data_IF_513428751778
#
_entry.id   IF_513428751778
#
_cell.length_a   1.000
_cell.length_b   1.000
_cell.length_c   1.000
_cell.angle_alpha   90.00
_cell.angle_beta   90.00
_cell.angle_gamma   90.00
#
_symmetry.space_group_name_H-M   'P 1'
#
loop_
_entity.id
_entity.type
_entity.pdbx_description
1 polymer ?
#
# COMPACT_ATOMS: atom_id res chain seq x y z
N UNK A 1 9.48 -14.99 20.48
CA UNK A 1 8.41 -15.10 19.96
C UNK A 1 8.15 -13.36 19.19
N UNK A 2 8.97 -11.92 19.57
CA UNK A 2 8.46 -10.97 18.88
C UNK A 2 9.04 -11.32 17.21
N UNK A 3 10.08 -11.66 17.13
CA UNK A 3 10.75 -11.86 15.89
C UNK A 3 10.53 -12.49 14.96
N UNK A 4 9.17 -13.89 14.92
CA UNK A 4 8.64 -14.41 14.18
C UNK A 4 7.38 -13.80 14.11
N UNK A 5 7.34 -12.39 14.83
CA UNK A 5 5.59 -11.71 14.28
C UNK A 5 5.95 -11.23 13.65
N UNK A 6 7.50 -10.40 13.59
CA UNK A 6 7.61 -8.84 12.82
C UNK A 6 7.88 -9.83 11.81
N UNK A 7 8.73 -10.90 11.50
CA UNK A 7 8.91 -11.61 9.94
C UNK A 7 7.67 -11.97 8.98
N UNK A 8 6.51 -12.68 9.92
CA UNK A 8 5.48 -12.86 9.26
C UNK A 8 4.66 -11.55 8.76
N UNK A 9 4.46 -10.47 9.59
CA UNK A 9 4.39 -9.26 9.26
C UNK A 9 5.02 -8.38 7.88
N UNK A 10 6.16 -8.88 7.65
CA UNK A 10 7.05 -8.10 6.88
C UNK A 10 6.96 -9.26 5.68
N UNK A 11 7.03 -10.32 5.42
CA UNK A 11 6.30 -11.39 4.35
C UNK A 11 4.93 -10.76 3.77
N UNK A 12 3.92 -10.97 4.75
CA UNK A 12 2.71 -10.02 4.10
C UNK A 12 2.75 -9.02 3.27
N UNK A 13 3.52 -8.15 3.88
CA UNK A 13 3.58 -6.75 3.15
C UNK A 13 4.39 -6.87 1.77
N UNK A 14 5.70 -7.97 1.95
CA UNK A 14 5.83 -7.93 0.84
C UNK A 14 5.48 -8.79 -0.33
N UNK A 15 4.64 -9.81 0.13
CA UNK A 15 3.39 -10.50 -0.96
C UNK A 15 3.16 -9.29 -1.66
N UNK A 16 2.03 -8.80 -0.45
CA UNK A 16 1.15 -7.42 -0.85
C UNK A 16 1.52 -6.61 -2.15
N UNK A 17 3.05 -5.96 -1.46
CA UNK A 17 3.81 -4.89 -2.46
C UNK A 17 3.99 -5.36 -3.64
N UNK A 18 4.58 -6.55 -3.54
CA UNK A 18 4.88 -7.37 -5.20
C UNK A 18 3.91 -7.38 -5.81
N UNK A 19 2.99 -8.32 -5.38
CA UNK A 19 1.76 -8.60 -6.03
C UNK A 19 0.81 -7.26 -6.58
N UNK A 20 0.90 -6.24 -5.92
CA UNK A 20 0.21 -4.97 -6.56
C UNK A 20 1.12 -4.08 -7.27
N UNK A 21 2.13 -4.10 -7.51
CA UNK A 21 3.40 -3.71 -8.69
C UNK A 21 3.63 -4.56 -9.44
N UNK A 22 3.84 -5.54 -9.55
CA UNK A 22 4.15 -6.70 -10.78
C UNK A 22 2.35 -6.60 -11.71
N UNK A 23 1.33 -6.38 -11.04
CA UNK A 23 -0.19 -6.20 -11.52
C UNK A 23 -0.24 -4.86 -12.50
N UNK A 24 0.11 -3.96 -11.71
CA UNK A 24 0.26 -2.81 -12.71
C UNK A 24 1.35 -2.73 -13.67
N UNK A 25 2.75 -3.38 -13.81
CA UNK A 25 3.42 -3.81 -14.24
C UNK A 25 3.19 -4.06 -15.51
N UNK A 26 2.78 -5.92 -15.59
CA UNK A 26 2.19 -6.35 -16.28
C UNK A 26 1.05 -6.08 -17.01
N UNK A 27 0.06 -5.30 -16.85
CA UNK A 27 -0.79 -4.86 -17.37
C UNK A 27 -1.11 -3.30 -17.13
N UNK A 28 -0.37 -2.77 -18.02
CA UNK A 28 0.39 -1.12 -17.63
C UNK A 28 -0.44 -0.60 -18.23
N UNK A 29 -0.99 -0.73 -18.96
CA UNK A 29 -2.27 -0.22 -20.05
C UNK A 29 -3.46 -0.03 -19.40
N UNK A 30 -3.99 -1.15 -18.90
CA UNK A 30 -5.47 -0.79 -18.18
C UNK A 30 -5.28 -0.31 -16.69
N UNK A 31 -3.61 -0.41 -16.06
CA UNK A 31 -3.93 -0.16 -14.52
C UNK A 31 -4.00 2.03 -14.88
N UNK A 32 -2.56 2.89 -16.20
CA UNK A 32 -2.62 3.47 -16.69
C UNK A 32 -4.11 4.39 -17.05
N UNK A 33 -5.26 3.34 -17.62
CA UNK A 33 -6.74 3.73 -18.02
C UNK A 33 -7.39 3.85 -16.56
N UNK A 34 -7.15 3.24 -15.44
CA UNK A 34 -7.91 3.20 -14.39
C UNK A 34 -7.55 4.14 -13.78
N UNK A 35 -6.10 4.41 -13.80
CA UNK A 35 -5.71 6.37 -12.85
C UNK A 35 -5.84 6.93 -14.03
N UNK A 36 -6.43 7.15 -15.02
CA UNK A 36 -6.98 8.42 -15.54
C UNK A 36 -8.66 8.57 -15.58
N UNK A 37 -9.24 7.19 -14.99
CA UNK A 37 -10.61 7.72 -14.98
C UNK A 37 -10.65 7.69 -13.15
N UNK A 38 -9.55 7.67 -12.44
CA UNK A 38 -9.86 8.20 -10.58
C UNK A 38 -10.16 9.57 -11.19
N UNK A 39 -10.59 10.50 -9.84
CA UNK A 39 -11.24 11.39 -10.09
C UNK A 39 -10.17 12.52 -8.94
N UNK A 40 -8.84 12.00 -9.84
CA UNK A 40 -7.65 12.67 -9.34
C UNK A 40 -7.20 13.63 -10.94
N UNK A 41 -6.62 15.12 -10.45
CA UNK A 41 -6.36 16.13 -11.55
C UNK A 41 -5.52 15.71 -12.08
N UNK A 42 -4.76 15.43 -13.42
CA UNK A 42 -3.91 14.70 -14.28
C UNK A 42 -2.58 15.47 -14.20
N UNK A 43 -2.53 16.03 -13.76
CA UNK A 43 -1.21 16.58 -12.95
C UNK A 43 -0.55 15.59 -11.77
N UNK A 44 -1.41 15.06 -11.54
CA UNK A 44 -1.26 14.36 -10.20
C UNK A 44 -1.25 12.68 -10.57
N UNK A 45 -2.74 12.33 -11.20
CA UNK A 45 -2.41 11.31 -12.13
C UNK A 45 -1.12 10.53 -12.72
N UNK A 46 -0.61 11.58 -13.74
CA UNK A 46 0.41 11.53 -14.77
C UNK A 46 1.57 10.96 -13.82
N UNK A 47 2.35 11.90 -12.81
CA UNK A 47 3.68 11.32 -11.74
C UNK A 47 3.21 9.94 -11.32
N UNK A 48 2.00 9.86 -10.93
CA UNK A 48 1.58 8.30 -9.80
C UNK A 48 1.75 7.35 -10.97
N UNK A 49 0.91 7.12 -12.21
CA UNK A 49 1.05 6.36 -12.76
C UNK A 49 2.46 5.54 -13.34
N UNK A 50 3.95 6.33 -13.21
CA UNK A 50 4.83 6.16 -13.53
C UNK A 50 5.70 5.78 -12.09
N UNK A 51 5.55 6.63 -11.18
CA UNK A 51 6.15 6.61 -9.26
C UNK A 51 5.65 5.47 -8.92
N UNK A 52 3.83 5.49 -8.87
CA UNK A 52 3.72 4.24 -7.34
C UNK A 52 4.01 2.87 -8.03
N UNK A 53 3.97 2.12 -8.96
CA UNK A 53 4.58 0.73 -9.39
C UNK A 53 6.21 0.77 -8.34
N UNK A 54 6.61 1.77 -9.24
CA UNK A 54 8.68 1.86 -8.37
C UNK A 54 8.67 1.96 -6.63
N UNK A 55 7.46 2.80 -6.55
CA UNK A 55 7.63 2.75 -4.82
C UNK A 55 7.19 1.71 -4.06
N UNK A 56 6.04 1.05 -5.04
CA UNK A 56 5.36 -0.71 -4.02
C UNK A 56 7.02 -1.30 -3.99
N UNK A 57 7.12 -1.29 -5.50
CA UNK A 57 8.78 -2.38 -5.82
C UNK A 57 9.89 -1.99 -4.60
N UNK A 58 9.90 -0.66 -4.16
CA UNK A 58 10.87 -0.21 -3.15
C UNK A 58 10.56 -0.22 -1.56
N UNK A 59 9.44 -0.42 -1.70
CA UNK A 59 9.01 -0.91 0.12
C UNK A 59 8.90 -2.29 -0.07
N UNK A 60 8.81 -3.20 -1.29
CA UNK A 60 8.96 -4.51 -0.83
C UNK A 60 10.15 -5.11 -0.65
N UNK A 61 11.46 -4.04 -1.60
CA UNK A 61 12.93 -4.42 -1.54
C UNK A 61 13.06 -4.41 -0.02
N UNK A 62 12.78 -2.59 0.35
CA UNK A 62 13.29 -2.60 1.71
C UNK A 62 12.58 -3.21 2.39
N UNK A 63 11.78 -3.87 2.92
CA UNK A 63 11.33 -4.91 3.67
C UNK A 63 12.30 -6.29 3.87
N UNK A 64 12.56 -6.14 2.85
CA UNK A 64 13.56 -7.46 3.00
C UNK A 64 14.75 -7.44 3.42
N UNK A 65 15.58 -6.22 3.19
CA UNK A 65 16.44 -5.73 3.77
C UNK A 65 16.63 -5.42 5.51
N UNK A 66 17.18 -5.47 6.27
CA UNK A 66 17.35 -5.55 7.98
C UNK A 66 17.92 -4.46 7.86
N UNK A 67 18.68 -3.64 6.97
CA UNK A 67 18.97 -1.82 6.98
C UNK A 67 18.09 -1.43 6.79
N UNK A 68 17.25 -1.79 5.76
CA UNK A 68 15.86 -0.58 5.22
C UNK A 68 14.96 -1.19 5.84
N UNK A 69 14.31 -2.11 6.87
CA UNK A 69 13.02 -2.61 7.45
C UNK A 69 12.30 -1.55 8.34
N UNK A 70 12.95 -0.55 9.19
CA UNK A 70 12.21 0.30 9.62
C UNK A 70 11.94 1.38 8.59
N UNK A 71 12.43 1.89 7.50
CA UNK A 71 12.02 3.03 6.45
C UNK A 71 11.28 2.46 5.95
N UNK A 72 11.27 1.00 5.90
CA UNK A 72 10.32 0.76 4.54
C UNK A 72 8.64 0.57 4.99
N UNK A 73 8.95 -0.25 6.46
CA UNK A 73 7.53 -0.10 7.39
C UNK A 73 6.98 0.90 7.62
N UNK A 74 7.85 2.24 8.12
CA UNK A 74 7.25 3.76 7.61
C UNK A 74 6.95 4.53 6.93
N UNK A 75 7.68 3.44 5.42
CA UNK A 75 6.85 4.34 4.06
C UNK A 75 5.76 3.57 3.71
N UNK A 76 5.86 2.18 4.33
CA UNK A 76 4.19 1.29 4.07
C UNK A 76 3.35 1.53 4.86
N UNK A 77 3.47 2.44 5.84
CA UNK A 77 2.41 2.75 6.74
C UNK A 77 1.76 3.95 6.14
N UNK A 78 2.95 5.27 6.03
CA UNK A 78 2.11 6.34 5.16
C UNK A 78 1.50 5.78 3.99
N UNK A 79 2.29 4.47 2.67
CA UNK A 79 1.35 4.76 1.90
C UNK A 79 0.09 4.02 1.81
N UNK A 80 -0.30 3.03 2.89
CA UNK A 80 -1.61 2.65 3.25
C UNK A 80 -2.18 3.49 3.76
N UNK A 81 -1.61 4.49 4.72
CA UNK A 81 -2.76 5.20 5.26
C UNK A 81 -3.56 6.42 3.99
N UNK A 82 -2.44 6.58 3.25
CA UNK A 82 -3.13 7.61 1.69
C UNK A 82 -3.61 6.65 1.09
N UNK A 83 -3.57 5.80 0.82
CA UNK A 83 -4.44 5.08 -0.32
C UNK A 83 -5.90 4.50 0.64
N UNK A 84 -6.03 4.56 2.00
CA UNK A 84 -7.13 4.54 2.57
C UNK A 84 -7.84 5.70 3.28
N UNK A 85 -7.41 6.37 3.17
CA UNK A 85 -8.03 7.91 3.30
C UNK A 85 -8.60 8.55 2.01
N UNK A 86 -8.04 8.02 1.12
CA UNK A 86 -8.43 8.27 -0.78
C UNK A 86 -9.63 7.06 -0.78
N UNK A 87 -9.56 6.09 -0.65
CA UNK A 87 -10.65 5.06 -0.55
C UNK A 87 -12.10 5.70 0.63
N UNK A 88 -11.82 6.01 1.69
CA UNK A 88 -12.54 6.53 2.42
C UNK A 88 -13.20 7.08 1.99
N UNK A 89 -12.50 8.56 1.82
CA UNK A 89 -13.19 10.01 0.36
C UNK A 89 -13.74 9.59 -0.21
N UNK A 90 -13.29 8.66 -1.44
CA UNK A 90 -14.49 8.09 -2.30
C UNK A 90 -15.83 7.66 -1.83
N UNK A 91 -15.90 6.77 -0.39
CA UNK A 91 -16.85 6.38 0.28
C UNK A 91 -17.40 7.12 0.76
N UNK A 92 -16.92 8.11 1.13
CA UNK A 92 -18.16 9.56 1.81
C UNK A 92 -18.58 10.72 0.68
N UNK A 93 -18.62 10.44 -0.41
CA UNK A 93 -19.34 11.14 -1.67
C UNK A 93 -17.97 11.99 -2.07
N UNK A 94 -17.07 12.30 -1.61
CA UNK A 94 -15.98 13.64 -1.91
C UNK A 94 -16.05 14.16 -2.91
N UNK A 95 -16.13 13.54 -3.74
CA UNK A 95 -15.86 13.36 -5.64
C UNK A 95 -17.19 13.58 -5.96
N UNK A 96 -18.86 13.42 -5.27
CA UNK A 96 -19.80 13.67 -6.30
C UNK A 96 -20.37 12.37 -7.41
N UNK A 97 -19.21 11.90 -7.73
CA UNK A 97 -19.22 10.74 -8.01
C UNK A 97 -18.02 9.44 -7.65
N UNK A 98 -18.96 8.16 -7.93
CA UNK A 98 -18.09 6.99 -7.64
C UNK A 98 -17.37 6.32 -8.21
N UNK A 99 -16.20 6.39 -8.79
CA UNK A 99 -15.03 5.79 -9.92
C UNK A 99 -15.49 4.19 -9.87
N UNK A 100 -14.78 3.29 -10.88
CA UNK A 100 -14.58 2.00 -10.74
C UNK A 100 -13.24 1.77 -9.95
N UNK A 101 -13.70 0.88 -9.05
CA UNK A 101 -12.48 0.13 -8.39
C UNK A 101 -11.42 -0.55 -8.98
N UNK A 102 -11.47 -0.31 -10.44
CA UNK A 102 -11.28 -1.52 -11.68
C UNK A 102 -9.44 -1.03 -11.20
N UNK A 103 -8.70 0.16 -10.92
CA UNK A 103 -7.71 0.37 -10.76
C UNK A 103 -7.23 0.17 -8.64
N UNK A 104 -8.02 -1.00 -8.19
CA UNK A 104 -7.60 -0.99 -6.78
C UNK A 104 -6.43 -2.02 -6.82
N UNK A 105 -5.97 -2.18 -5.58
CA UNK A 105 -5.08 -2.95 -5.41
C UNK A 105 -4.74 -4.39 -5.47
N UNK A 106 -6.34 -4.93 -5.86
CA UNK A 106 -6.66 -6.06 -6.02
C UNK A 106 -8.04 -5.93 -7.29
N UNK A 107 -7.99 -6.50 -8.37
CA UNK A 107 -8.91 -5.65 -9.65
C UNK A 107 -9.90 -6.50 -9.04
N UNK A 108 -11.02 -6.08 -9.63
CA UNK A 108 -12.76 -6.92 -9.21
C UNK A 108 -13.05 -6.41 -7.60
N UNK A 109 -12.42 -6.05 -6.76
CA UNK A 109 -12.72 -5.72 -5.35
C UNK A 109 -13.66 -4.34 -5.43
N UNK A 110 -14.80 -4.26 -4.64
CA UNK A 110 -15.24 -3.19 -4.15
C UNK A 110 -14.37 -1.93 -3.55
N UNK A 111 -15.07 -1.13 -3.37
CA UNK A 111 -14.34 -0.10 -2.58
C UNK A 111 -14.51 -0.25 -0.81
N UNK A 112 -15.39 -0.97 -0.45
CA UNK A 112 -16.00 -1.23 0.91
C UNK A 112 -14.54 -2.33 1.35
N UNK A 113 -14.95 -2.93 0.88
CA UNK A 113 -13.84 -4.62 0.16
C UNK A 113 -12.53 -3.93 0.86
N UNK A 114 -12.15 -2.63 -0.35
CA UNK A 114 -10.99 -2.30 -0.49
C UNK A 114 -10.19 -1.81 0.86
N UNK A 115 -11.04 -0.97 1.35
CA UNK A 115 -10.92 -0.50 2.86
C UNK A 115 -10.88 -1.05 3.86
N UNK A 116 -11.86 -2.19 3.67
CA UNK A 116 -11.48 -3.12 4.60
C UNK A 116 -9.81 -3.55 4.83
N UNK A 117 -9.55 -4.16 3.26
CA UNK A 117 -8.17 -4.61 3.21
C UNK A 117 -7.14 -3.75 3.47
N UNK A 118 -6.95 -2.53 3.15
CA UNK A 118 -6.01 -1.38 3.25
C UNK A 118 -5.63 -1.18 4.74
N UNK A 119 -7.01 -0.78 5.76
CA UNK A 119 -7.19 -0.63 7.13
C UNK A 119 -6.19 -1.86 7.63
N UNK A 120 -6.71 -3.28 7.52
CA UNK A 120 -6.15 -4.60 8.46
C UNK A 120 -4.67 -4.46 7.84
N UNK A 121 -3.99 -3.98 6.78
CA UNK A 121 -2.77 -4.56 6.72
C UNK A 121 -2.06 -2.97 7.12
N UNK A 122 -2.73 -1.53 7.21
CA UNK A 122 -2.38 -0.31 8.15
C UNK A 122 -2.21 -0.85 9.48
N UNK A 123 -3.28 -1.63 10.25
CA UNK A 123 -3.27 -2.21 11.37
C UNK A 123 -2.29 -2.89 11.61
N UNK A 124 -2.10 -3.87 10.56
CA UNK A 124 -0.61 -4.99 11.09
C UNK A 124 0.48 -4.15 10.90
N UNK A 125 0.90 -3.38 9.76
CA UNK A 125 1.78 -2.69 9.92
C UNK A 125 2.28 -2.02 10.96
N UNK A 126 1.31 -1.01 11.91
CA UNK A 126 1.27 -0.46 13.13
C UNK A 126 1.86 -1.11 13.74
N UNK A 127 1.43 -2.21 14.32
CA UNK A 127 1.71 -2.98 15.13
C UNK A 127 3.11 -4.01 14.79
N UNK A 128 3.58 -4.17 13.30
CA UNK A 128 5.14 -4.55 12.96
C UNK A 128 6.24 -3.51 13.57
N UNK A 129 5.82 -2.73 13.45
CA UNK A 129 6.37 -0.77 13.70
C UNK A 129 6.72 -0.80 15.46
N UNK A 130 5.91 -1.28 16.20
CA UNK A 130 5.73 -1.12 17.54
C UNK A 130 6.35 -2.68 17.66
N UNK A 131 6.66 -3.61 17.58
CA UNK A 131 7.16 -4.25 18.31
C UNK A 131 8.76 -4.53 17.52
N UNK A 132 9.06 -3.53 16.19
CA UNK A 132 10.21 -3.51 16.06
C UNK A 132 10.63 -2.45 17.12
N UNK A 133 10.50 -1.38 17.67
CA UNK A 133 10.79 -0.67 18.28
C UNK A 133 10.99 -1.10 19.49
N UNK A 134 10.11 -1.81 20.02
CA UNK A 134 10.52 -2.23 21.38
C UNK A 134 11.88 -3.74 21.47
N UNK A 135 12.05 -4.13 20.14
CA UNK A 135 13.16 -5.04 19.80
C UNK A 135 14.25 -4.34 19.94
N UNK A 136 14.43 -2.63 19.45
CA UNK A 136 15.49 -2.45 19.09
C UNK A 136 16.04 -1.29 20.42
N UNK A 137 14.81 -1.22 21.63
CA UNK A 137 15.06 -0.95 23.03
C UNK A 137 16.02 -2.10 24.14
N UNK A 138 15.56 -3.44 23.72
CA UNK A 138 15.97 -4.62 24.53
C UNK A 138 16.98 -5.09 23.79
N UNK A 139 17.42 -4.99 22.55
CA UNK A 139 18.83 -4.92 21.83
C UNK A 139 20.07 -4.15 22.68
N UNK A 140 19.72 -3.06 22.96
CA UNK A 140 20.36 -2.05 23.52
C UNK A 140 20.84 -2.65 25.19
#
# INVERSE_FOLDING_TARGET
MQKIFIKIIVVLLVVLYTYTACSKWFDFTRFKEAMLHQPLADWIAWPLIYTLPVLELAIALGLLSDRFRKAALLGSACLLAVFTAYAALIMLGGFGRIPCSCGAVISGMGWKAHLVFNTSFLILNAYGISLLKKQGAYDQ
#
